data_IF_623383795078
#
_entry.id   IF_623383795078
#
_cell.length_a   1.000
_cell.length_b   1.000
_cell.length_c   1.000
_cell.angle_alpha   90.00
_cell.angle_beta   90.00
_cell.angle_gamma   90.00
#
_symmetry.space_group_name_H-M   'P 1'
#
loop_
_entity.id
_entity.type
_entity.pdbx_description
1 polymer ?
#
# COMPACT_ATOMS: atom_id res chain seq x y z
N UNK A 1 18.17 -17.02 42.47
CA UNK A 1 17.33 -17.34 41.22
C UNK A 1 16.53 -16.52 41.11
N UNK A 2 16.52 -15.68 39.46
CA UNK A 2 15.55 -15.33 38.97
C UNK A 2 14.92 -15.80 37.65
N UNK A 3 13.24 -15.67 38.36
CA UNK A 3 12.67 -15.79 36.93
C UNK A 3 12.28 -15.68 36.09
N UNK A 4 13.39 -15.93 34.83
CA UNK A 4 13.37 -15.24 33.60
C UNK A 4 11.67 -15.77 32.47
N UNK A 5 11.17 -14.67 32.24
CA UNK A 5 10.11 -15.03 30.99
C UNK A 5 10.37 -15.02 30.06
N UNK A 6 11.76 -14.49 29.51
CA UNK A 6 12.44 -14.58 28.48
C UNK A 6 13.76 -15.71 27.92
N UNK A 7 13.62 -16.50 27.91
CA UNK A 7 14.34 -18.23 27.61
C UNK A 7 14.34 -18.36 26.51
N UNK A 8 14.29 -17.95 25.12
CA UNK A 8 14.23 -18.00 24.15
C UNK A 8 15.41 -16.71 23.84
N UNK A 9 16.64 -17.33 23.03
CA UNK A 9 17.62 -16.75 22.63
C UNK A 9 17.76 -16.20 20.88
N UNK A 10 17.58 -15.42 20.09
CA UNK A 10 17.90 -15.22 18.72
C UNK A 10 19.45 -14.58 18.95
N UNK A 11 19.58 -15.08 17.54
CA UNK A 11 20.71 -15.09 16.82
C UNK A 11 20.75 -14.09 16.08
N UNK A 12 21.45 -13.03 15.37
CA UNK A 12 21.65 -12.66 14.36
C UNK A 12 23.01 -11.88 13.70
N UNK A 13 23.42 -12.26 12.49
CA UNK A 13 24.64 -11.48 11.87
C UNK A 13 24.39 -10.59 10.97
N UNK A 14 25.41 -9.22 11.45
CA UNK A 14 25.34 -8.18 10.83
C UNK A 14 26.62 -7.63 10.40
N UNK A 15 26.47 -7.23 9.13
CA UNK A 15 27.64 -6.53 8.60
C UNK A 15 28.49 -5.60 9.45
N UNK A 16 29.35 -5.00 9.50
CA UNK A 16 29.76 -3.83 10.14
C UNK A 16 28.94 -2.45 9.39
N UNK A 17 28.73 -2.49 8.12
CA UNK A 17 27.57 -0.94 8.23
C UNK A 17 26.38 -1.27 8.65
N UNK A 18 25.77 -2.34 8.97
CA UNK A 18 24.27 -2.80 9.27
C UNK A 18 24.37 -2.44 11.11
N UNK A 19 25.65 -3.54 11.37
CA UNK A 19 25.59 -2.82 12.96
C UNK A 19 25.91 -1.62 13.29
N UNK A 20 26.44 -0.47 12.31
CA UNK A 20 26.33 1.06 12.62
C UNK A 20 25.24 1.25 12.81
N UNK A 21 24.25 1.14 11.76
CA UNK A 21 22.92 1.57 11.31
C UNK A 21 21.83 1.66 13.00
N UNK A 22 22.28 -0.09 12.88
CA UNK A 22 21.29 -0.38 14.26
C UNK A 22 21.46 0.52 15.55
N UNK A 23 23.24 0.68 15.72
CA UNK A 23 23.73 1.13 17.00
C UNK A 23 22.70 3.16 17.21
N UNK A 24 23.08 3.33 15.54
CA UNK A 24 22.64 4.82 15.44
C UNK A 24 20.81 4.89 15.55
N UNK A 25 20.65 4.00 14.94
CA UNK A 25 19.21 3.69 15.09
C UNK A 25 18.63 3.92 16.85
N UNK A 26 19.45 3.14 17.04
CA UNK A 26 19.34 2.47 18.91
C UNK A 26 19.16 4.19 19.99
N UNK A 27 20.92 4.82 19.46
CA UNK A 27 20.46 6.04 20.41
C UNK A 27 19.43 6.86 19.75
N UNK A 28 18.87 6.75 18.80
CA UNK A 28 17.99 8.09 17.94
C UNK A 28 16.15 7.70 18.34
N UNK A 29 16.69 5.97 18.97
CA UNK A 29 15.19 5.76 19.76
C UNK A 29 15.24 5.68 21.57
N UNK A 30 16.79 6.65 21.78
CA UNK A 30 16.89 6.47 23.12
C UNK A 30 16.61 5.57 23.75
N UNK A 31 17.12 4.06 23.41
CA UNK A 31 16.95 2.98 23.99
C UNK A 31 18.48 2.44 24.52
N UNK A 32 18.65 2.12 25.41
CA UNK A 32 19.89 1.56 26.29
C UNK A 32 20.41 0.52 25.54
N UNK A 33 19.58 -0.78 25.44
CA UNK A 33 20.15 -1.72 25.12
C UNK A 33 19.70 -2.10 23.58
N UNK A 34 20.71 -3.19 22.95
CA UNK A 34 20.13 -3.28 21.46
C UNK A 34 18.75 -4.64 22.02
N UNK A 35 18.96 -5.46 22.55
CA UNK A 35 17.91 -6.24 23.14
C UNK A 35 16.45 -5.71 23.12
N UNK A 36 16.36 -3.93 24.12
CA UNK A 36 15.13 -3.44 24.10
C UNK A 36 14.90 -3.05 23.14
N UNK A 37 15.42 -2.24 22.02
CA UNK A 37 15.53 -1.42 20.58
C UNK A 37 15.04 -2.27 19.34
N UNK A 38 15.23 -3.91 19.54
CA UNK A 38 14.78 -4.76 18.06
C UNK A 38 13.55 -5.13 18.80
N UNK A 39 13.58 -5.42 20.29
CA UNK A 39 11.66 -5.74 20.87
C UNK A 39 10.93 -5.06 20.15
N UNK A 40 11.13 -3.68 20.76
CA UNK A 40 10.33 -2.59 20.44
C UNK A 40 10.38 -2.10 19.28
N UNK A 41 10.67 -2.10 18.28
CA UNK A 41 11.08 -2.43 16.48
C UNK A 41 10.04 -3.65 16.62
N UNK A 42 10.24 -4.63 16.56
CA UNK A 42 9.26 -5.67 15.81
C UNK A 42 8.25 -5.56 16.81
N UNK A 43 7.93 -5.44 18.02
CA UNK A 43 6.68 -5.17 18.83
C UNK A 43 5.74 -4.23 18.23
N UNK A 44 6.34 -3.26 17.90
CA UNK A 44 5.53 -1.82 17.00
C UNK A 44 5.31 -1.74 15.84
N UNK A 45 6.08 -2.75 15.25
CA UNK A 45 5.68 -3.16 13.87
C UNK A 45 4.52 -3.49 13.41
N UNK A 46 3.55 -3.17 12.89
CA UNK A 46 2.15 -3.87 12.24
C UNK A 46 2.76 -4.48 11.11
N UNK A 47 2.05 -5.28 10.28
CA UNK A 47 2.50 -5.80 9.62
C UNK A 47 0.98 -6.41 8.69
N UNK A 48 0.90 -5.77 7.33
CA UNK A 48 -0.58 -5.84 6.82
C UNK A 48 0.00 -6.81 6.09
N UNK A 49 -1.13 -7.79 5.46
CA UNK A 49 -1.29 -8.32 4.39
C UNK A 49 -2.37 -7.81 3.84
N UNK A 50 -2.29 -7.34 2.47
CA UNK A 50 -2.97 -6.67 1.59
C UNK A 50 -3.31 -7.37 0.56
N UNK A 51 -4.74 -6.82 0.36
CA UNK A 51 -5.32 -8.11 -0.86
C UNK A 51 -5.03 -7.15 -2.03
N UNK A 52 -4.42 -7.65 -3.19
CA UNK A 52 -3.96 -6.73 -4.55
C UNK A 52 -5.39 -6.47 -5.71
N UNK A 53 -5.84 -7.25 -5.43
CA UNK A 53 -7.16 -7.90 -6.08
C UNK A 53 -7.82 -6.48 -7.06
N UNK A 54 -8.00 -5.66 -5.41
CA UNK A 54 -8.69 -4.73 -5.94
C UNK A 54 -7.53 -3.98 -6.63
N UNK A 55 -6.69 -3.31 -6.01
CA UNK A 55 -5.95 -2.74 -7.05
C UNK A 55 -5.24 -3.27 -8.78
N UNK A 56 -5.49 -4.45 -9.18
CA UNK A 56 -5.70 -4.97 -10.00
C UNK A 56 -6.57 -4.34 -11.01
N UNK A 57 -8.22 -4.36 -10.57
CA UNK A 57 -9.21 -4.59 -11.21
C UNK A 57 -9.16 -2.66 -11.42
N UNK A 58 -8.64 -1.92 -10.40
CA UNK A 58 -9.02 -0.64 -10.61
C UNK A 58 -7.52 -0.41 -12.02
N UNK A 59 -6.18 -1.13 -12.10
CA UNK A 59 -5.35 -0.51 -13.02
C UNK A 59 -6.50 -1.30 -14.40
N UNK A 60 -6.94 -2.25 -14.26
CA UNK A 60 -7.43 -2.73 -15.86
C UNK A 60 -8.69 -1.81 -16.48
N UNK A 61 -9.37 -1.03 -15.31
CA UNK A 61 -10.37 -0.51 -15.63
C UNK A 61 -9.93 0.57 -15.88
N UNK A 62 -8.52 1.37 -15.69
CA UNK A 62 -8.02 2.47 -16.50
C UNK A 62 -7.58 2.44 -17.40
N UNK A 63 -7.01 1.14 -17.75
CA UNK A 63 -6.69 0.51 -19.08
C UNK A 63 -7.49 0.64 -20.01
N UNK A 64 -8.75 0.10 -19.86
CA UNK A 64 -9.76 0.14 -21.04
C UNK A 64 -10.57 1.43 -21.24
N UNK A 65 -10.59 1.97 -19.96
CA UNK A 65 -11.20 3.45 -20.40
C UNK A 65 -9.53 4.30 -21.30
N UNK A 66 -8.81 4.42 -20.80
CA UNK A 66 -7.70 4.78 -21.81
C UNK A 66 -7.73 4.68 -23.12
N UNK A 67 -7.73 3.65 -23.45
CA UNK A 67 -8.32 2.89 -24.90
C UNK A 67 -9.20 3.44 -25.38
N UNK A 68 -10.63 3.41 -24.50
CA UNK A 68 -12.07 4.46 -25.31
C UNK A 68 -11.45 5.24 -25.69
N UNK A 69 -11.07 6.42 -24.43
CA UNK A 69 -10.68 7.57 -24.75
C UNK A 69 -9.98 8.02 -26.13
N UNK A 70 -8.81 6.68 -25.88
CA UNK A 70 -8.11 6.90 -27.48
C UNK A 70 -8.48 6.76 -28.42
N UNK A 71 -9.70 5.30 -28.79
CA UNK A 71 -10.46 5.48 -29.74
C UNK A 71 -11.14 6.36 -30.00
N UNK A 72 -11.53 7.45 -29.31
CA UNK A 72 -12.87 8.37 -29.43
C UNK A 72 -12.54 9.44 -30.40
N UNK A 73 -10.99 9.96 -29.16
CA UNK A 73 -9.98 10.73 -29.44
C UNK A 73 -9.72 10.80 -31.05
N UNK A 74 -9.42 9.61 -31.87
CA UNK A 74 -9.15 9.54 -32.92
C UNK A 74 -9.96 9.88 -33.64
N UNK A 75 -11.26 9.39 -33.95
CA UNK A 75 -12.41 9.37 -34.70
C UNK A 75 -13.02 11.20 -34.71
N UNK A 76 -12.89 11.51 -33.53
CA UNK A 76 -13.30 13.10 -33.45
C UNK A 76 -12.05 13.96 -34.07
N UNK A 77 -11.14 13.65 -34.21
CA UNK A 77 -9.70 14.33 -34.69
C UNK A 77 -9.51 14.13 -36.42
N UNK A 78 -10.78 12.62 -36.47
CA UNK A 78 -10.57 12.37 -38.33
C UNK A 78 -12.02 13.28 -38.68
N UNK A 79 -12.90 13.34 -37.93
CA UNK A 79 -14.66 13.15 -38.40
C UNK A 79 -15.02 14.84 -38.09
N UNK A 80 -14.67 15.29 -36.78
CA UNK A 80 -15.12 16.44 -36.12
C UNK A 80 -16.26 16.29 -34.96
N UNK A 81 -16.69 14.69 -34.81
CA UNK A 81 -18.28 14.05 -34.50
C UNK A 81 -17.79 13.52 -33.38
N UNK A 82 -18.49 13.89 -32.21
CA UNK A 82 -18.76 13.09 -31.00
C UNK A 82 -19.92 12.52 -31.20
N UNK A 83 -20.40 11.22 -30.98
CA UNK A 83 -21.11 10.31 -30.55
C UNK A 83 -22.28 10.86 -28.99
N UNK A 84 -23.27 10.50 -29.01
CA UNK A 84 -24.07 10.28 -27.27
C UNK A 84 -23.62 9.20 -27.22
N UNK A 85 -23.13 8.18 -27.69
CA UNK A 85 -23.01 6.52 -26.93
C UNK A 85 -21.20 6.45 -26.58
N UNK A 86 -20.61 7.51 -27.43
CA UNK A 86 -19.11 7.96 -26.84
C UNK A 86 -18.70 8.22 -25.42
N UNK A 87 -20.05 9.37 -25.10
CA UNK A 87 -20.14 10.01 -24.24
C UNK A 87 -20.84 9.36 -22.93
N UNK A 88 -21.62 8.23 -23.25
CA UNK A 88 -22.06 7.44 -22.22
C UNK A 88 -21.05 6.65 -22.02
N UNK A 89 -20.58 6.09 -22.77
CA UNK A 89 -19.54 4.88 -22.47
C UNK A 89 -18.37 5.46 -21.73
N UNK A 90 -17.55 7.33 -21.59
CA UNK A 90 -16.70 7.42 -21.05
C UNK A 90 -17.07 7.57 -20.08
N UNK A 91 -18.32 7.87 -19.30
CA UNK A 91 -19.18 8.09 -18.10
C UNK A 91 -19.16 6.50 -17.00
N UNK A 92 -20.02 5.87 -17.98
CA UNK A 92 -19.92 4.28 -17.48
C UNK A 92 -18.12 3.78 -16.66
N UNK A 93 -17.59 4.27 -17.63
CA UNK A 93 -16.01 4.01 -17.46
C UNK A 93 -15.57 4.59 -16.39
N UNK A 94 -16.07 6.28 -16.25
CA UNK A 94 -15.59 6.85 -14.55
C UNK A 94 -16.27 6.63 -14.00
N UNK A 95 -17.27 5.75 -13.67
CA UNK A 95 -18.21 5.17 -12.76
C UNK A 95 -18.22 4.38 -12.14
N UNK A 96 -17.09 3.09 -12.92
CA UNK A 96 -16.84 1.96 -12.20
C UNK A 96 -15.30 2.35 -11.72
N UNK A 97 -14.79 2.89 -12.67
CA UNK A 97 -13.49 3.13 -11.86
C UNK A 97 -13.46 4.13 -10.46
N UNK A 98 -14.55 5.36 -10.38
CA UNK A 98 -14.92 5.99 -9.18
C UNK A 98 -15.20 4.55 -7.59
N UNK A 99 -16.08 3.09 -8.53
CA UNK A 99 -16.16 2.58 -7.46
C UNK A 99 -15.09 1.81 -7.08
N UNK A 100 -14.72 1.39 -8.09
CA UNK A 100 -13.06 0.51 -7.56
C UNK A 100 -12.40 1.39 -6.70
N UNK A 101 -12.14 2.78 -7.14
CA UNK A 101 -11.57 3.77 -6.12
C UNK A 101 -11.93 3.95 -4.68
N UNK A 102 -13.17 3.64 -4.29
CA UNK A 102 -13.62 3.68 -3.34
C UNK A 102 -13.73 2.62 -2.76
N UNK A 103 -13.53 1.68 -3.16
CA UNK A 103 -13.49 0.17 -2.45
C UNK A 103 -12.05 -0.17 -1.94
N UNK A 104 -11.15 0.35 -2.78
CA UNK A 104 -9.97 0.77 -2.57
C UNK A 104 -9.71 1.49 -1.02
N UNK A 105 -10.09 2.50 -1.63
CA UNK A 105 -10.65 3.60 -0.63
C UNK A 105 -11.34 3.28 1.45
N UNK A 106 -12.10 2.24 1.45
CA UNK A 106 -12.99 1.62 2.18
C UNK A 106 -11.62 0.96 3.10
N UNK A 107 -10.87 0.15 1.84
CA UNK A 107 -10.28 -1.25 2.53
C UNK A 107 -9.41 -0.53 3.50
N UNK A 108 -8.46 0.16 2.79
CA UNK A 108 -7.65 1.54 3.84
C UNK A 108 -7.81 1.96 4.85
N UNK A 109 -9.21 2.16 4.97
CA UNK A 109 -9.99 3.13 6.33
C UNK A 109 -10.16 1.60 7.20
N UNK A 110 -10.64 1.02 7.07
CA UNK A 110 -10.61 -0.43 7.75
C UNK A 110 -9.38 -0.93 8.81
N UNK A 111 -8.55 -0.28 7.87
CA UNK A 111 -7.32 -1.37 8.39
C UNK A 111 -6.89 0.05 9.17
N UNK A 112 -7.00 1.37 8.83
CA UNK A 112 -6.26 2.51 10.15
C UNK A 112 -6.77 2.28 10.85
N UNK A 113 -8.23 2.03 10.92
CA UNK A 113 -8.75 1.97 12.10
C UNK A 113 -8.56 0.40 13.30
N UNK A 114 -8.24 -0.64 12.51
CA UNK A 114 -7.40 -1.46 13.75
C UNK A 114 -6.02 -0.86 13.91
N UNK A 115 -5.55 0.21 13.30
CA UNK A 115 -4.46 0.47 13.84
C UNK A 115 -4.42 1.66 15.12
N UNK A 116 -5.74 2.21 15.32
CA UNK A 116 -5.95 3.02 16.38
C UNK A 116 -6.38 2.05 18.15
N UNK A 117 -6.46 0.51 17.55
CA UNK A 117 -6.93 -0.02 18.84
C UNK A 117 -6.16 -0.53 19.56
#
# INVERSE_FOLDING_TARGET
MENRSRNNQLKIYLSEEEKELFETKMKMARCRTMSHFIRKCVMEKEIYIVDLEPFIKLQSSLGIANNNINQIARRVNKTGVIYKTDIKEIKSDIAKIAKEQWDIHSLLLKRTKKLNK
#
